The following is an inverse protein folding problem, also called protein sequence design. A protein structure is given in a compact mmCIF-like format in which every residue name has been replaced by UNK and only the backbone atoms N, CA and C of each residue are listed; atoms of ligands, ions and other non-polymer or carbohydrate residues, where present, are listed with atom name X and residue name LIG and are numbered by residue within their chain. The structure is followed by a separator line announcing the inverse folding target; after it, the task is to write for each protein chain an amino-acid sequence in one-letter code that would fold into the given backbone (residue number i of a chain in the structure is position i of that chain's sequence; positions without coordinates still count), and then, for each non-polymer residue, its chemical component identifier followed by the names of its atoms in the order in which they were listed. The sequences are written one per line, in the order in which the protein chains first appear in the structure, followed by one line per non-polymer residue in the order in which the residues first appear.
data_IF_629409393404
#
_entry.id   IF_629409393404
#
_cell.length_a   1.000
_cell.length_b   1.000
_cell.length_c   1.000
_cell.angle_alpha   90.00
_cell.angle_beta   90.00
_cell.angle_gamma   90.00
#
_symmetry.space_group_name_H-M   'P 1'
#
loop_
_entity.id
_entity.type
_entity.pdbx_description
1 polymer ?
#
# COMPACT_ATOMS: atom_id res chain seq x y z
N UNK A 1 -27.03 -28.00 -6.78
CA UNK A 1 -27.04 -26.61 -7.70
C UNK A 1 -26.38 -25.61 -6.42
N UNK A 2 -25.29 -24.92 -6.87
CA UNK A 2 -24.81 -23.94 -5.74
C UNK A 2 -25.10 -22.79 -4.87
N UNK A 3 -25.60 -22.68 -3.53
CA UNK A 3 -26.03 -21.43 -3.23
C UNK A 3 -25.50 -20.08 -3.95
N UNK A 4 -25.98 -18.86 -3.77
CA UNK A 4 -25.48 -17.87 -4.52
C UNK A 4 -24.13 -16.92 -3.57
N UNK A 5 -23.42 -16.99 -4.72
CA UNK A 5 -22.16 -16.54 -3.61
C UNK A 5 -22.70 -14.97 -3.26
N UNK A 6 -22.87 -14.58 -2.06
CA UNK A 6 -23.06 -13.48 -1.40
C UNK A 6 -22.65 -12.23 -1.89
N UNK A 7 -23.84 -10.93 -1.97
CA UNK A 7 -23.59 -9.52 -2.59
C UNK A 7 -22.91 -8.58 -1.63
N UNK A 8 -21.52 -8.70 -1.86
CA UNK A 8 -21.14 -7.21 -0.72
C UNK A 8 -20.99 -7.28 0.34
N UNK A 9 -19.60 -8.45 0.60
CA UNK A 9 -19.04 -8.25 1.96
C UNK A 9 -18.48 -6.85 2.20
N UNK A 10 -18.93 -6.52 2.67
CA UNK A 10 -18.50 -4.81 2.97
C UNK A 10 -17.54 -5.07 4.15
N UNK A 11 -16.23 -5.18 4.21
CA UNK A 11 -15.35 -5.29 4.92
C UNK A 11 -15.88 -3.98 6.26
N UNK A 12 -15.27 -4.17 7.69
CA UNK A 12 -15.16 -3.34 8.40
C UNK A 12 -13.98 -2.67 7.89
N UNK A 13 -13.82 -1.21 8.69
CA UNK A 13 -12.86 -0.39 7.99
C UNK A 13 -11.39 -0.52 8.77
N UNK A 14 -11.79 -1.08 9.91
CA UNK A 14 -10.13 -1.64 10.74
C UNK A 14 -9.86 -2.64 10.17
N UNK A 15 -11.31 -3.58 9.46
CA UNK A 15 -10.15 -4.75 8.56
C UNK A 15 -9.53 -4.27 7.37
N UNK A 16 -10.33 -3.60 6.59
CA UNK A 16 -9.81 -2.72 5.64
C UNK A 16 -8.26 -2.15 6.03
N UNK A 17 -8.08 -1.76 7.21
CA UNK A 17 -6.73 -1.28 7.57
C UNK A 17 -5.45 -2.46 7.88
N UNK A 18 -6.31 -3.51 8.25
CA UNK A 18 -5.13 -4.50 8.68
C UNK A 18 -4.69 -5.16 7.19
N UNK A 19 -5.91 -5.28 6.01
CA UNK A 19 -5.10 -5.58 4.83
C UNK A 19 -3.97 -4.84 3.98
N UNK A 20 -4.35 -3.07 4.03
CA UNK A 20 -3.36 -2.05 3.85
C UNK A 20 -2.13 -2.37 4.87
N UNK A 21 -2.02 -2.30 6.21
CA UNK A 21 -0.51 -3.19 6.89
C UNK A 21 -0.02 -4.54 6.63
N UNK A 22 -0.99 -5.40 6.41
CA UNK A 22 -0.36 -6.07 5.40
C UNK A 22 0.50 -6.34 4.26
N UNK A 23 0.07 -5.78 3.03
CA UNK A 23 0.78 -5.38 1.88
C UNK A 23 1.73 -4.76 2.26
N UNK A 24 1.62 -3.41 2.92
CA UNK A 24 3.30 -2.39 3.57
C UNK A 24 4.03 -3.18 4.01
N UNK A 25 3.67 -4.36 4.82
CA UNK A 25 5.00 -4.88 5.59
C UNK A 25 5.17 -6.06 4.33
N UNK A 26 4.46 -6.29 3.51
CA UNK A 26 5.30 -7.54 2.36
C UNK A 26 6.29 -6.57 1.49
N UNK A 27 5.60 -5.46 1.22
CA UNK A 27 6.73 -4.52 0.12
C UNK A 27 7.88 -4.50 1.07
N UNK A 28 7.86 -4.01 2.19
CA UNK A 28 8.87 -3.22 2.69
C UNK A 28 9.77 -4.07 3.17
N UNK A 29 9.40 -5.64 4.12
CA UNK A 29 10.02 -6.35 4.87
C UNK A 29 10.11 -7.05 3.60
N UNK A 30 9.55 -8.07 3.30
CA UNK A 30 10.01 -9.35 2.13
C UNK A 30 10.38 -8.91 0.92
N UNK A 31 10.06 -7.37 0.16
CA UNK A 31 10.61 -6.77 -0.98
C UNK A 31 11.91 -5.88 -0.87
N UNK A 32 12.07 -6.08 0.31
CA UNK A 32 12.92 -4.63 0.46
C UNK A 32 12.84 -3.05 0.05
N UNK A 33 11.50 -2.96 -0.50
CA UNK A 33 11.19 -1.64 -0.93
C UNK A 33 11.54 -0.46 0.03
N UNK A 34 12.03 0.51 -0.01
CA UNK A 34 11.18 1.66 0.76
C UNK A 34 10.15 2.53 1.05
N UNK A 35 10.05 2.72 2.15
CA UNK A 35 8.60 3.43 2.57
C UNK A 35 8.01 4.07 1.60
N UNK A 36 8.87 5.31 0.87
CA UNK A 36 8.81 6.44 0.21
C UNK A 36 7.97 5.82 -1.75
N UNK A 37 8.58 4.60 -1.63
CA UNK A 37 8.21 3.77 -2.81
C UNK A 37 6.71 3.14 -2.60
N UNK A 38 6.63 2.54 -1.54
CA UNK A 38 5.14 2.29 -1.07
C UNK A 38 4.34 3.07 -1.00
N UNK A 39 4.14 4.54 -0.52
CA UNK A 39 3.75 5.23 0.00
C UNK A 39 3.16 6.25 -1.75
N UNK A 40 3.87 6.12 -2.82
CA UNK A 40 3.95 6.62 -3.79
C UNK A 40 3.66 5.82 -5.11
N UNK A 41 3.61 4.79 -4.82
CA UNK A 41 3.06 3.44 -5.67
C UNK A 41 2.06 3.66 -5.84
N UNK A 42 1.54 4.35 -7.56
CA UNK A 42 0.22 4.62 -8.14
C UNK A 42 -0.46 3.38 -8.87
N UNK A 43 -1.76 3.82 -8.79
CA UNK A 43 -2.47 2.32 -10.13
C UNK A 43 -2.09 2.19 -10.95
N UNK A 44 -1.99 3.67 -11.97
CA UNK A 44 -0.94 3.23 -12.94
C UNK A 44 -0.03 2.04 -13.34
N UNK A 45 0.84 2.10 -12.48
CA UNK A 45 2.46 1.50 -12.47
C UNK A 45 1.88 -0.11 -11.62
N UNK A 46 0.88 -0.26 -10.88
CA UNK A 46 0.18 -1.17 -10.82
C UNK A 46 -0.36 -2.15 -12.01
N UNK A 47 -0.92 -1.26 -12.95
CA UNK A 47 -1.94 -1.83 -13.77
C UNK A 47 -0.82 -2.00 -14.70
N UNK A 48 0.62 -1.35 -14.93
CA UNK A 48 1.29 -1.46 -15.74
C UNK A 48 2.30 -2.86 -15.56
N UNK A 49 1.88 -3.84 -14.50
CA UNK A 49 2.85 -4.83 -14.31
C UNK A 49 3.16 -5.70 -15.50
N UNK A 50 3.77 -6.84 -14.98
CA UNK A 50 4.22 -7.21 -16.19
C UNK A 50 4.46 -9.01 -15.54
N UNK A 51 3.17 -10.01 -16.10
CA UNK A 51 3.25 -11.45 -15.28
C UNK A 51 4.29 -12.30 -16.13
N UNK A 52 5.09 -12.62 -15.53
CA UNK A 52 6.23 -13.49 -16.20
C UNK A 52 5.87 -15.34 -15.81
N UNK A 53 6.32 -15.68 -16.95
CA UNK A 53 5.94 -17.47 -17.17
C UNK A 53 6.26 -18.17 -15.40
N UNK A 54 7.14 -17.65 -14.94
CA UNK A 54 7.73 -18.45 -13.86
C UNK A 54 6.72 -18.09 -12.50
N UNK A 55 5.46 -17.76 -12.66
CA UNK A 55 4.60 -17.43 -11.45
C UNK A 55 4.91 -16.16 -10.75
N UNK A 56 5.58 -15.51 -10.93
CA UNK A 56 5.33 -13.79 -10.76
C UNK A 56 5.18 -12.64 -11.68
N UNK A 57 5.21 -11.63 -10.59
CA UNK A 57 4.56 -10.55 -11.29
C UNK A 57 5.47 -9.56 -11.28
N UNK A 58 5.79 -8.97 -12.32
CA UNK A 58 6.84 -7.53 -11.98
C UNK A 58 6.05 -6.45 -12.00
N UNK A 59 6.77 -5.63 -10.87
CA UNK A 59 5.98 -4.51 -11.33
C UNK A 59 7.07 -3.14 -10.69
N UNK A 60 7.01 -2.29 -11.66
CA UNK A 60 7.76 -1.37 -11.89
C UNK A 60 7.63 0.34 -11.27
N UNK A 61 7.92 0.68 -10.20
CA UNK A 61 7.27 2.45 -9.74
C UNK A 61 8.25 3.02 -10.52
N UNK A 62 8.40 4.03 -10.80
CA UNK A 62 8.98 5.19 -11.67
C UNK A 62 8.55 6.37 -10.39
N UNK A 63 9.71 7.13 -10.18
CA UNK A 63 9.77 8.41 -9.70
C UNK A 63 9.12 9.44 -10.20
N UNK A 64 8.04 9.34 -9.23
CA UNK A 64 7.75 11.00 -9.43
C UNK A 64 8.40 11.76 -8.21
N UNK A 65 8.88 12.79 -8.28
CA UNK A 65 9.14 13.80 -7.43
C UNK A 65 10.53 13.16 -6.02
N UNK A 66 11.41 12.25 -6.47
CA UNK A 66 12.97 12.61 -5.72
C UNK A 66 14.39 12.78 -6.41
N UNK A 67 15.25 13.57 -5.84
CA UNK A 67 16.43 13.53 -6.96
C UNK A 67 17.52 12.69 -6.66
N UNK A 68 16.78 11.54 -6.43
CA UNK A 68 17.54 9.86 -6.72
C UNK A 68 17.23 8.59 -7.63
N UNK A 69 17.56 9.08 -9.00
CA UNK A 69 17.05 7.83 -9.66
C UNK A 69 16.63 6.21 -9.69
N UNK A 70 16.22 6.01 -8.36
CA UNK A 70 15.91 4.83 -8.41
C UNK A 70 14.70 4.14 -8.68
N UNK A 71 14.62 4.07 -10.01
CA UNK A 71 13.21 2.87 -10.47
C UNK A 71 13.80 1.88 -9.12
N UNK A 72 12.22 1.35 -8.35
CA UNK A 72 11.81 0.26 -8.03
C UNK A 72 11.44 -0.42 -8.58
N UNK A 73 11.79 -1.47 -8.34
CA UNK A 73 11.45 -3.05 -9.42
C UNK A 73 11.48 -4.42 -8.51
N UNK A 74 10.19 -4.71 -8.02
CA UNK A 74 10.08 -5.99 -7.18
C UNK A 74 9.34 -6.77 -8.02
N UNK A 75 8.77 -8.35 -7.92
CA UNK A 75 8.98 -9.24 -8.26
C UNK A 75 7.82 -9.94 -6.86
N UNK A 76 6.54 -10.04 -7.09
CA UNK A 76 5.48 -10.41 -6.32
C UNK A 76 5.38 -12.03 -7.00
N UNK A 77 5.44 -13.12 -5.71
CA UNK A 77 4.49 -14.06 -6.30
C UNK A 77 2.68 -13.85 -6.33
N UNK A 78 2.48 -15.26 -7.18
CA UNK A 78 1.33 -15.13 -7.46
C UNK A 78 -0.12 -14.91 -6.49
N UNK A 79 0.65 -15.32 -5.05
CA UNK A 79 -0.40 -15.31 -3.80
C UNK A 79 -0.03 -13.87 -3.23
N UNK A 80 0.93 -13.06 -3.51
CA UNK A 80 0.95 -11.59 -3.00
C UNK A 80 0.41 -10.80 -3.83
N UNK A 81 0.26 -11.09 -5.96
CA UNK A 81 -0.66 -10.22 -6.60
C UNK A 81 -1.85 -10.96 -6.19
N UNK A 82 -2.28 -11.61 -5.79
CA UNK A 82 -3.59 -11.71 -5.38
C UNK A 82 -4.27 -10.65 -4.38
N UNK A 83 -3.05 -10.69 -3.25
CA UNK A 83 -3.55 -10.07 -1.97
C UNK A 83 -3.68 -8.39 -2.66
N UNK A 84 -2.63 -7.50 -3.52
CA UNK A 84 -2.72 -6.62 -4.25
C UNK A 84 -4.20 -6.32 -5.34
N UNK A 85 -4.73 -7.30 -5.81
CA UNK A 85 -5.85 -7.30 -6.42
C UNK A 85 -6.67 -7.07 -5.81
N UNK A 86 -6.82 -7.98 -4.81
CA UNK A 86 -8.07 -7.91 -3.97
C UNK A 86 -8.15 -6.67 -3.05
N UNK A 87 -7.16 -5.65 -3.04
CA UNK A 87 -6.84 -4.30 -2.31
C UNK A 87 -7.31 -3.31 -3.20
N UNK A 88 -6.76 -3.62 -4.29
CA UNK A 88 -7.01 -2.55 -5.11
C UNK A 88 -8.76 -2.62 -5.70
N UNK A 89 -9.26 -3.80 -5.99
CA UNK A 89 -10.62 -4.11 -6.28
C UNK A 89 -11.75 -3.73 -5.07
N UNK A 90 -11.14 -4.49 -3.90
CA UNK A 90 -12.59 -4.36 -3.08
C UNK A 90 -12.07 -3.17 -1.43
N UNK A 91 -10.83 -3.23 -1.71
CA UNK A 91 -10.71 -2.67 -0.27
C UNK A 91 -10.36 -1.24 -0.54
N UNK A 92 -9.32 -1.05 -1.37
CA UNK A 92 -9.39 0.84 -1.30
C UNK A 92 -10.70 1.25 -2.41
N UNK A 93 -11.63 0.98 -2.78
CA UNK A 93 -12.91 1.81 -2.70
C UNK A 93 -13.52 1.93 -1.63
N UNK A 94 -13.16 0.95 -0.97
CA UNK A 94 -13.92 1.21 0.53
C UNK A 94 -13.76 2.34 1.80
N UNK A 95 -12.34 2.30 1.69
CA UNK A 95 -11.66 2.87 2.13
C UNK A 95 -11.53 4.24 1.58
N UNK A 96 -11.79 4.83 0.50
CA UNK A 96 -12.55 6.16 -0.12
C UNK A 96 -13.37 6.71 0.09
N UNK A 97 -14.32 6.04 0.12
CA UNK A 97 -15.73 5.80 0.22
C UNK A 97 -15.50 6.48 1.62
N UNK A 98 -15.15 5.84 2.21
CA UNK A 98 -15.56 5.64 3.96
C UNK A 98 -14.74 7.61 4.41
N UNK A 99 -13.60 7.82 3.43
CA UNK A 99 -12.92 9.43 3.83
C UNK A 99 -13.86 10.50 3.41
N UNK A 100 -14.58 10.10 2.20
CA UNK A 100 -15.20 10.94 1.32
C UNK A 100 -16.75 11.38 2.33
N UNK A 101 -17.05 10.07 2.30
CA UNK A 101 -18.77 10.64 3.81
C UNK A 101 -18.09 11.47 5.22
N UNK A 102 -16.50 10.93 5.60
CA UNK A 102 -15.62 12.03 6.47
C UNK A 102 -15.35 13.38 6.39
N UNK A 103 -14.89 13.64 5.33
CA UNK A 103 -14.87 14.40 4.53
C UNK A 103 -16.06 15.87 4.76
N UNK A 104 -17.22 15.00 4.29
CA UNK A 104 -18.78 16.11 4.07
C UNK A 104 -19.31 16.30 5.59
N UNK A 105 -18.84 15.44 6.48
CA UNK A 105 -19.52 15.35 7.89
C UNK A 105 -18.47 17.18 8.36
N UNK A 106 -16.59 16.62 7.92
CA UNK A 106 -16.15 17.78 8.33
C UNK A 106 -16.24 19.10 8.13
N UNK A 107 -16.60 19.19 6.61
CA UNK A 107 -16.97 20.73 5.55
C UNK A 107 -17.61 21.43 6.29
N UNK A 108 -18.69 20.92 7.27
CA UNK A 108 -19.72 21.57 7.92
C UNK A 108 -19.31 21.84 8.89
N UNK A 109 -18.04 21.45 9.80
CA UNK A 109 -17.82 22.32 10.84
C UNK A 109 -16.01 23.35 10.78
N UNK A 110 -15.48 22.98 9.61
CA UNK A 110 -13.95 24.06 10.26
C UNK A 110 -13.32 24.27 8.33
N UNK A 111 -13.41 25.44 8.38
CA UNK A 111 -12.84 26.46 7.55
C UNK A 111 -11.55 26.88 7.87
N UNK A 112 -10.47 26.18 8.22
CA UNK A 112 -8.83 26.42 8.38
C UNK A 112 -7.94 24.62 8.28
N UNK A 113 -7.16 24.67 7.40
CA UNK A 113 -5.69 23.94 7.30
C UNK A 113 -6.26 23.27 6.39
N UNK A 114 -4.86 23.18 5.40
CA UNK A 114 -5.08 21.58 4.46
C UNK A 114 -4.37 20.39 5.01
N UNK A 115 -5.07 19.70 5.88
CA UNK A 115 -4.42 18.75 6.01
C UNK A 115 -4.41 17.57 4.96
N UNK A 116 -3.06 17.20 4.24
CA UNK A 116 -2.65 16.39 3.62
C UNK A 116 -2.97 15.10 4.32
N UNK A 117 -3.28 14.49 3.82
CA UNK A 117 -3.93 12.92 4.20
C UNK A 117 -2.48 12.14 5.03
N UNK A 118 -1.77 12.38 6.17
CA UNK A 118 -0.99 12.13 6.97
C UNK A 118 -1.96 11.20 7.73
N UNK A 119 -2.42 9.27 7.31
CA UNK A 119 -2.64 9.10 8.62
C UNK A 119 -2.07 9.08 9.50
N UNK A 120 -2.46 8.88 11.09
CA UNK A 120 -1.07 9.16 11.90
C UNK A 120 -0.23 7.80 12.23
N UNK A 121 0.91 8.08 11.21
CA UNK A 121 1.66 6.74 11.19
C UNK A 121 3.48 7.15 11.41
N UNK A 122 3.25 8.73 12.04
CA UNK A 122 4.80 9.22 12.43
C UNK A 122 5.51 8.83 13.51
N UNK A 123 4.64 7.89 14.23
CA UNK A 123 5.13 6.96 15.35
C UNK A 123 5.50 5.67 15.18
N UNK A 124 4.81 5.02 14.12
CA UNK A 124 5.09 3.78 14.08
C UNK A 124 6.05 3.11 12.52
N UNK A 125 6.24 4.67 12.07
CA UNK A 125 7.17 4.59 10.87
C UNK A 125 8.56 4.57 11.00
N UNK A 126 8.63 5.92 12.15
CA UNK A 126 10.27 5.83 12.88
C UNK A 126 10.78 4.87 13.36
N UNK A 127 9.57 4.14 13.75
CA UNK A 127 10.39 2.78 14.47
C UNK A 127 10.77 1.40 13.36
N UNK A 128 9.67 1.68 12.45
CA UNK A 128 10.25 0.44 11.08
C UNK A 128 11.42 0.85 10.20
N UNK A 129 11.51 2.16 10.05
CA UNK A 129 12.79 2.98 9.43
C UNK A 129 13.78 2.64 10.10
N UNK A 130 13.89 2.85 11.27
CA UNK A 130 14.97 2.86 11.97
C UNK A 130 15.36 1.20 12.20
N UNK A 131 13.78 0.49 12.74
CA UNK A 131 15.02 -1.08 12.41
C UNK A 131 14.72 -1.14 11.00
N UNK A 132 14.54 -0.96 10.21
CA UNK A 132 14.85 -1.21 8.69
C UNK A 132 16.36 -0.98 8.35
N UNK A 133 16.62 0.40 8.59
CA UNK A 133 18.25 0.49 8.36
C UNK A 133 19.03 0.20 9.58
N UNK A 134 18.31 0.02 10.57
CA UNK A 134 19.43 -0.76 11.27
C UNK A 134 20.03 -2.12 11.33
N UNK A 135 18.90 -2.81 10.70
CA UNK A 135 19.29 -3.84 10.21
C UNK A 135 19.91 -4.62 8.99
N UNK A 136 19.58 -3.51 8.03
CA UNK A 136 20.22 -3.25 6.99
C UNK A 136 21.84 -3.18 6.85
N UNK A 137 22.10 -2.14 8.05
CA UNK A 137 23.55 -1.65 8.27
C UNK A 137 24.30 -2.57 9.00
N UNK A 138 23.31 -3.45 9.68
CA UNK A 138 23.96 -4.82 10.74
C UNK A 138 24.00 -6.09 9.54
N UNK A 139 24.06 -6.31 8.24
CA UNK A 139 23.52 -6.97 7.27
C UNK A 139 24.70 -7.22 6.74
N UNK A 140 25.00 -5.83 6.46
CA UNK A 140 26.06 -5.04 5.34
C UNK A 140 27.76 -4.98 6.35
N UNK A 141 27.71 -5.25 7.58
CA UNK A 141 28.91 -4.92 8.17
C UNK A 141 29.54 -6.26 8.72
N UNK A 142 29.01 -7.99 8.01
CA UNK A 142 29.82 -8.79 7.64
C UNK A 142 30.20 -9.14 6.78
#
# INVERSE_FOLDING_TARGET
MGKACDKDSVLELTECGFVLYYLEAVLILKHLQRPGVVEHMTVKEWDSRVSVQSGHCIVGVKEHKTAAQQVAVFALSDEEEMWFSIYYTHVRPQVIKAQSKKRKRDEAEEESEPRTLTLNMHYHFTFLFSFVITLRLLLLSK
#
